data_IF_262326694993
#
_entry.id   IF_262326694993
#
_cell.length_a   1.000
_cell.length_b   1.000
_cell.length_c   1.000
_cell.angle_alpha   90.00
_cell.angle_beta   90.00
_cell.angle_gamma   90.00
#
_symmetry.space_group_name_H-M   'P 1'
#
loop_
_entity.id
_entity.type
_entity.pdbx_description
1 polymer ?
#
# COMPACT_ATOMS: atom_id res chain seq x y z
N UNK A 1 -11.33 20.49 14.43
CA UNK A 1 -10.35 19.33 13.95
C UNK A 1 -9.13 19.16 13.04
N UNK A 2 -8.15 19.37 13.15
CA UNK A 2 -7.55 19.76 11.92
C UNK A 2 -6.97 18.38 11.65
N UNK A 3 -5.99 17.79 10.75
CA UNK A 3 -5.35 16.86 10.19
C UNK A 3 -4.11 17.08 10.52
N UNK A 4 -2.92 15.96 11.12
CA UNK A 4 -1.43 15.87 11.64
C UNK A 4 -1.22 15.74 9.72
N UNK A 5 -0.78 16.47 9.34
CA UNK A 5 -0.48 16.75 7.62
C UNK A 5 1.17 15.53 7.80
N UNK A 6 1.94 14.86 8.83
CA UNK A 6 2.81 13.61 8.87
C UNK A 6 2.12 12.62 9.36
N UNK A 7 0.96 12.11 9.63
CA UNK A 7 0.48 10.79 9.90
C UNK A 7 -1.15 10.78 9.65
N UNK A 8 -1.81 11.97 9.22
CA UNK A 8 -3.19 12.15 9.07
C UNK A 8 -4.25 11.43 10.00
N UNK A 9 -3.57 11.51 11.22
CA UNK A 9 -4.56 11.34 12.41
C UNK A 9 -5.31 12.99 12.72
N UNK A 10 -6.44 12.70 13.07
CA UNK A 10 -7.18 14.19 13.57
C UNK A 10 -6.65 14.53 15.04
N UNK A 11 -6.51 15.89 14.74
CA UNK A 11 -5.57 16.59 15.85
C UNK A 11 -6.76 17.74 16.37
N UNK A 12 -6.79 18.18 17.93
CA UNK A 12 -7.81 19.25 18.51
C UNK A 12 -6.91 20.37 18.10
N UNK A 13 -6.94 21.74 17.27
CA UNK A 13 -6.13 22.83 16.74
C UNK A 13 -6.07 23.35 18.23
N UNK A 14 -6.81 23.37 19.07
CA UNK A 14 -6.93 24.34 20.46
C UNK A 14 -5.83 23.38 21.53
N UNK A 15 -5.56 22.29 21.38
CA UNK A 15 -4.61 20.85 22.45
C UNK A 15 -3.89 20.25 22.21
N UNK A 16 -2.80 20.78 20.69
CA UNK A 16 -2.11 20.04 19.59
C UNK A 16 -1.08 19.25 21.00
N UNK A 17 -0.35 18.25 20.69
CA UNK A 17 0.85 17.62 21.23
C UNK A 17 2.18 18.68 20.81
N UNK A 18 2.17 18.86 19.47
CA UNK A 18 3.03 20.11 18.90
C UNK A 18 2.50 20.53 17.60
N UNK A 19 2.69 21.89 17.51
CA UNK A 19 2.73 23.07 16.76
C UNK A 19 3.65 23.23 15.66
N UNK A 20 4.23 23.73 13.89
CA UNK A 20 4.99 24.04 13.88
C UNK A 20 4.48 25.12 12.97
N UNK A 21 5.26 26.38 12.93
CA UNK A 21 5.13 26.95 11.69
C UNK A 21 5.50 27.14 10.44
N UNK A 22 5.31 27.20 9.43
CA UNK A 22 6.13 26.74 8.13
C UNK A 22 5.43 27.89 6.80
N UNK A 23 6.03 28.65 6.62
CA UNK A 23 5.60 29.52 4.79
C UNK A 23 4.60 30.41 5.84
N UNK A 24 4.20 30.92 6.92
CA UNK A 24 3.06 31.41 7.35
C UNK A 24 1.60 30.90 7.68
N UNK A 25 1.78 29.13 7.54
CA UNK A 25 0.82 28.44 7.97
C UNK A 25 1.55 27.79 9.39
N UNK A 26 0.21 27.74 10.09
CA UNK A 26 0.83 26.64 11.80
C UNK A 26 -0.35 25.15 11.58
N UNK A 27 1.02 24.47 11.71
CA UNK A 27 0.53 22.99 11.09
C UNK A 27 0.47 22.44 12.68
N UNK A 28 -0.28 21.47 12.99
CA UNK A 28 -0.80 20.96 14.00
C UNK A 28 -0.33 19.47 14.35
N UNK A 29 0.37 18.74 15.38
CA UNK A 29 0.62 17.13 15.33
C UNK A 29 0.27 16.58 16.69
N UNK A 30 -0.08 15.43 16.30
CA UNK A 30 -0.75 14.39 17.26
C UNK A 30 0.53 13.91 18.35
N UNK A 31 1.71 13.96 18.03
CA UNK A 31 2.83 13.77 18.61
C UNK A 31 3.93 14.99 18.32
N UNK A 32 4.96 14.82 19.10
CA UNK A 32 6.87 15.43 19.03
C UNK A 32 7.15 14.55 17.97
N UNK A 33 7.24 13.07 17.07
CA UNK A 33 7.71 12.19 16.72
C UNK A 33 6.89 12.73 14.89
N UNK A 34 5.48 13.30 15.32
CA UNK A 34 5.11 13.71 13.70
C UNK A 34 5.48 15.38 13.36
N UNK A 35 5.52 15.85 14.45
CA UNK A 35 6.46 17.30 14.30
C UNK A 35 7.69 16.93 14.10
N UNK A 36 8.86 15.98 14.43
CA UNK A 36 10.34 15.95 14.63
C UNK A 36 10.30 15.20 12.81
N UNK A 37 9.19 14.82 12.43
CA UNK A 37 9.13 14.17 10.95
C UNK A 37 9.39 15.44 10.14
N UNK A 38 8.12 16.27 10.17
CA UNK A 38 7.97 17.62 9.10
C UNK A 38 9.23 18.34 9.49
N UNK A 39 9.54 18.45 10.33
CA UNK A 39 10.55 19.47 10.64
C UNK A 39 12.19 18.96 10.07
N UNK A 40 12.26 17.63 9.69
CA UNK A 40 12.99 16.89 8.66
C UNK A 40 13.18 17.53 7.51
N UNK A 41 11.71 17.63 6.82
CA UNK A 41 11.78 17.71 4.96
C UNK A 41 10.01 18.73 4.91
N UNK A 42 10.05 19.59 5.59
CA UNK A 42 8.47 20.17 5.44
C UNK A 42 8.05 20.32 3.83
N UNK A 43 8.60 20.95 3.15
CA UNK A 43 8.22 20.56 1.86
C UNK A 43 7.76 19.59 0.93
N UNK A 44 8.29 18.43 1.88
CA UNK A 44 7.55 17.31 1.10
C UNK A 44 6.36 16.94 1.37
N UNK A 45 5.86 17.59 2.68
CA UNK A 45 4.99 17.23 3.12
C UNK A 45 3.72 18.84 2.71
N UNK A 46 4.07 19.99 2.67
CA UNK A 46 3.67 20.89 2.16
C UNK A 46 3.29 21.20 0.60
N UNK A 47 4.61 20.82 -0.30
CA UNK A 47 3.71 20.47 -1.58
C UNK A 47 3.32 19.45 -2.15
N UNK A 48 2.98 18.41 -1.21
CA UNK A 48 2.08 17.37 -1.52
C UNK A 48 0.29 17.76 -0.97
N UNK A 49 0.03 18.38 -2.39
CA UNK A 49 -1.71 17.93 -2.21
C UNK A 49 -2.17 16.75 -1.68
N UNK A 50 -2.36 17.03 -0.06
CA UNK A 50 -2.88 15.83 0.83
C UNK A 50 -4.37 15.89 0.22
N UNK A 51 -5.07 14.68 -0.86
CA UNK A 51 -6.55 14.36 -0.64
C UNK A 51 -6.23 13.02 0.03
N UNK A 52 -6.42 12.96 1.08
CA UNK A 52 -7.25 11.29 1.56
C UNK A 52 -8.31 10.95 1.10
N UNK A 53 -7.86 10.05 0.17
CA UNK A 53 -8.91 9.59 -0.65
C UNK A 53 -10.08 10.71 -1.61
N UNK A 54 -8.80 11.08 -2.96
CA UNK A 54 -10.00 11.60 -4.17
C UNK A 54 -10.78 10.38 -4.29
N UNK A 55 -12.62 10.16 -4.37
CA UNK A 55 -13.36 9.61 -4.63
C UNK A 55 -13.04 9.61 -6.08
N UNK A 56 -12.56 9.32 -7.42
CA UNK A 56 -13.47 9.26 -8.86
C UNK A 56 -13.75 8.41 -9.19
N UNK A 57 -15.34 8.23 -9.17
CA UNK A 57 -16.26 7.46 -10.03
C UNK A 57 -15.21 6.84 -10.70
N UNK A 58 -15.46 5.38 -9.16
CA UNK A 58 -14.70 4.27 -9.18
C UNK A 58 -13.12 4.15 -9.09
N UNK A 59 -12.20 4.80 -8.69
CA UNK A 59 -10.81 5.01 -8.95
C UNK A 59 -10.72 5.34 -8.05
N UNK A 60 -9.68 4.59 -6.63
CA UNK A 60 -9.26 5.20 -5.26
C UNK A 60 -7.66 5.01 -5.67
N UNK A 61 -7.28 6.53 -6.00
CA UNK A 61 -5.91 7.07 -6.07
C UNK A 61 -5.33 7.32 -4.36
N UNK A 62 -4.49 6.16 -3.97
CA UNK A 62 -4.23 6.19 -2.52
C UNK A 62 -2.82 7.19 -2.62
N UNK A 63 -2.45 8.55 -2.63
CA UNK A 63 -1.13 9.28 -2.93
C UNK A 63 -0.55 8.97 -1.21
N UNK A 64 0.37 8.56 -1.54
CA UNK A 64 1.67 8.36 0.15
C UNK A 64 2.18 9.06 0.67
N UNK A 65 2.23 9.25 1.92
CA UNK A 65 2.74 10.71 2.11
C UNK A 65 4.61 10.41 2.24
N UNK A 66 5.24 9.38 2.00
CA UNK A 66 6.67 8.78 1.83
C UNK A 66 7.38 9.28 0.75
N UNK A 67 6.86 9.69 -0.16
CA UNK A 67 7.22 9.72 -1.66
C UNK A 67 7.51 8.94 -2.42
N UNK A 68 6.68 8.13 -3.27
CA UNK A 68 6.92 7.04 -3.98
C UNK A 68 5.63 7.43 -5.17
N UNK A 69 5.67 6.30 -6.34
CA UNK A 69 4.60 6.59 -7.39
C UNK A 69 3.27 5.58 -6.87
N UNK A 70 2.42 7.09 -7.07
CA UNK A 70 0.97 6.23 -6.20
C UNK A 70 0.52 5.22 -7.13
N UNK A 71 0.05 4.01 -6.24
CA UNK A 71 -0.48 3.16 -7.02
C UNK A 71 -1.85 3.59 -7.73
N UNK A 72 -2.36 2.89 -8.97
CA UNK A 72 -3.24 2.90 -9.50
C UNK A 72 -4.43 2.02 -9.10
N UNK A 73 -5.76 2.24 -8.10
CA UNK A 73 -6.52 1.04 -7.99
C UNK A 73 -7.88 1.12 -8.59
N UNK A 74 -8.69 -0.08 -9.15
CA UNK A 74 -9.28 -0.13 -9.50
C UNK A 74 -11.02 -0.90 -8.81
N UNK A 75 -11.80 -0.70 -8.39
CA UNK A 75 -12.42 -1.49 -7.69
C UNK A 75 -13.73 -1.56 -8.38
N UNK A 76 -13.66 -3.28 -8.56
CA UNK A 76 -15.18 -3.78 -9.11
C UNK A 76 -16.18 -4.76 -8.36
N UNK A 77 -17.21 -3.99 -7.73
CA UNK A 77 -17.71 -4.81 -6.24
C UNK A 77 -19.31 -4.45 -6.83
N UNK A 78 -19.92 -5.52 -6.99
CA UNK A 78 -21.42 -5.40 -7.30
C UNK A 78 -22.11 -4.64 -6.27
N UNK A 79 -21.73 -4.06 -5.00
CA UNK A 79 -22.28 -3.54 -4.15
C UNK A 79 -21.65 -2.67 -3.28
N UNK A 80 -21.71 -2.07 -2.58
CA UNK A 80 -20.59 -0.87 -1.91
C UNK A 80 -20.51 -1.30 -0.14
N UNK A 81 -21.53 -1.80 0.06
CA UNK A 81 -22.20 -2.15 1.51
C UNK A 81 -22.03 -3.49 1.82
N UNK A 82 -21.79 -4.42 0.89
CA UNK A 82 -21.96 -5.74 0.82
C UNK A 82 -20.78 -6.66 -0.42
N UNK A 83 -19.80 -6.92 0.19
CA UNK A 83 -18.84 -7.84 -0.35
C UNK A 83 -19.47 -9.03 -0.55
N UNK A 84 -19.82 -9.48 -2.37
CA UNK A 84 -20.13 -10.73 -2.82
C UNK A 84 -18.63 -11.61 -3.54
N UNK A 85 -19.40 -12.61 -3.54
CA UNK A 85 -18.46 -13.67 -4.94
C UNK A 85 -18.37 -13.15 -6.10
N UNK A 86 -16.64 -12.88 -6.64
CA UNK A 86 -16.81 -12.30 -8.01
C UNK A 86 -16.25 -10.86 -7.85
N UNK A 87 -16.56 -10.21 -6.93
CA UNK A 87 -15.99 -8.55 -6.42
C UNK A 87 -14.21 -8.75 -6.49
N UNK A 88 -13.46 -7.69 -7.08
CA UNK A 88 -12.36 -7.79 -7.09
C UNK A 88 -12.12 -6.47 -7.05
N UNK A 89 -10.44 -6.34 -6.62
CA UNK A 89 -10.08 -4.79 -6.81
C UNK A 89 -8.43 -5.10 -7.23
N UNK A 90 -8.22 -4.31 -7.89
CA UNK A 90 -6.66 -4.07 -8.86
C UNK A 90 -5.93 -3.47 -8.18
N UNK A 91 -4.56 -3.17 -8.01
CA UNK A 91 -3.77 -2.10 -7.60
C UNK A 91 -2.88 -2.30 -8.40
N UNK A 92 -2.60 -1.61 -9.29
CA UNK A 92 -1.36 -1.18 -10.60
C UNK A 92 -0.12 -0.17 -9.94
N UNK A 93 0.77 -0.70 -9.98
CA UNK A 93 2.75 -0.19 -9.52
C UNK A 93 3.36 -0.23 -9.93
N UNK A 94 4.66 0.68 -10.37
CA UNK A 94 5.57 0.48 -11.05
C UNK A 94 6.57 0.15 -9.44
N UNK A 95 7.58 -0.83 -9.78
CA UNK A 95 8.47 -1.31 -8.76
C UNK A 95 10.18 -1.36 -8.87
N UNK A 96 10.82 -0.43 -8.18
CA UNK A 96 12.00 -0.34 -8.34
C UNK A 96 13.05 -0.52 -7.51
N UNK A 97 14.13 0.54 -7.77
CA UNK A 97 15.31 0.48 -6.84
C UNK A 97 14.78 1.13 -5.15
N UNK A 98 14.92 1.97 -5.54
CA UNK A 98 14.09 2.63 -4.56
C UNK A 98 13.05 2.57 -3.53
N UNK A 99 12.35 1.26 -4.07
CA UNK A 99 11.06 0.78 -3.17
C UNK A 99 12.28 -0.93 -2.41
N UNK A 100 12.82 -1.32 -3.30
CA UNK A 100 13.78 -2.53 -2.86
C UNK A 100 14.67 -2.20 -1.75
N UNK A 101 15.16 -1.05 -1.65
CA UNK A 101 16.39 -0.36 -0.75
C UNK A 101 15.76 0.24 0.32
N UNK A 102 14.43 0.55 0.30
CA UNK A 102 13.30 1.16 1.92
C UNK A 102 12.75 -0.49 2.24
N UNK A 103 12.48 -1.19 1.31
CA UNK A 103 12.34 -2.58 1.77
C UNK A 103 13.28 -3.20 2.77
N UNK A 104 14.92 -3.59 2.62
CA UNK A 104 15.49 -4.02 2.36
C UNK A 104 15.98 -3.02 4.05
N UNK A 105 15.73 -1.98 4.30
CA UNK A 105 15.99 -1.12 5.32
C UNK A 105 15.03 -1.51 6.29
N UNK A 106 13.94 -1.60 6.31
CA UNK A 106 12.52 -1.91 6.97
C UNK A 106 12.55 -3.12 7.32
N UNK A 107 12.89 -4.28 6.97
CA UNK A 107 12.71 -5.46 6.82
C UNK A 107 14.18 -6.45 7.04
N UNK A 108 15.40 -5.75 7.75
CA UNK A 108 16.79 -5.63 7.44
C UNK A 108 16.91 -7.00 6.57
N UNK A 109 16.11 -7.29 5.48
CA UNK A 109 16.52 -8.34 3.80
C UNK A 109 17.54 -7.67 3.24
N UNK A 110 19.16 -7.51 3.50
CA UNK A 110 20.00 -7.18 2.86
C UNK A 110 20.76 -8.56 1.74
N UNK A 111 19.79 -9.43 0.95
CA UNK A 111 20.54 -10.34 0.32
C UNK A 111 20.73 -9.76 -0.89
N UNK A 112 22.26 -10.44 -1.42
CA UNK A 112 23.15 -9.16 -2.34
C UNK A 112 22.14 -9.60 -3.40
N UNK A 113 21.17 -10.32 -3.93
CA UNK A 113 20.56 -10.59 -5.17
C UNK A 113 19.37 -9.75 -5.41
N UNK A 114 19.38 -8.84 -4.14
CA UNK A 114 17.92 -7.41 -4.23
C UNK A 114 18.82 -6.15 -4.70
N UNK A 115 20.33 -6.36 -4.07
CA UNK A 115 20.83 -5.11 -3.63
C UNK A 115 22.27 -4.89 -3.77
N UNK A 116 22.48 -5.85 -5.05
CA UNK A 116 24.41 -5.72 -5.35
C UNK A 116 23.75 -6.31 -7.01
N UNK A 117 24.16 -5.04 -7.88
CA UNK A 117 24.23 -5.83 -9.17
C UNK A 117 25.00 -6.83 -9.92
N UNK A 118 26.42 -6.21 -9.25
CA UNK A 118 27.56 -7.04 -9.96
C UNK A 118 27.57 -8.62 -9.32
N UNK A 119 26.61 -8.79 -8.34
CA UNK A 119 26.67 -10.25 -7.90
C UNK A 119 25.57 -10.79 -8.50
N UNK A 120 24.39 -10.24 -8.62
CA UNK A 120 23.19 -10.31 -9.41
C UNK A 120 23.22 -11.15 -10.64
N UNK A 121 24.28 -10.58 -11.29
CA UNK A 121 24.18 -10.29 -12.44
C UNK A 121 24.92 -11.85 -13.02
N UNK A 122 26.18 -11.96 -11.54
CA UNK A 122 26.68 -13.27 -11.72
C UNK A 122 25.56 -14.51 -11.61
N UNK A 123 24.23 -14.71 -10.93
CA UNK A 123 23.47 -15.72 -11.29
C UNK A 123 22.58 -15.60 -12.34
N UNK A 124 21.71 -17.11 -11.77
CA UNK A 124 20.71 -17.68 -12.95
C UNK A 124 19.59 -16.23 -13.35
N UNK A 125 19.52 -15.11 -12.34
CA UNK A 125 18.81 -14.01 -12.84
C UNK A 125 19.44 -12.85 -13.83
N UNK A 126 20.35 -13.05 -14.09
CA UNK A 126 21.36 -11.96 -15.02
C UNK A 126 21.45 -10.74 -14.50
N UNK A 127 20.30 -10.05 -13.42
CA UNK A 127 20.45 -8.81 -12.80
C UNK A 127 19.90 -9.09 -11.34
N UNK A 128 19.76 -7.76 -10.59
CA UNK A 128 19.07 -7.38 -9.45
C UNK A 128 17.71 -7.82 -9.78
N UNK A 129 16.55 -8.34 -8.48
CA UNK A 129 15.10 -8.72 -8.79
C UNK A 129 14.69 -8.37 -7.50
N UNK A 130 13.35 -7.94 -7.53
CA UNK A 130 12.87 -7.58 -6.38
C UNK A 130 12.41 -8.69 -5.51
N UNK A 131 12.51 -7.79 -3.91
CA UNK A 131 12.35 -9.10 -3.13
C UNK A 131 10.66 -9.59 -3.36
N UNK A 132 10.35 -10.48 -3.43
CA UNK A 132 9.22 -11.04 -3.57
C UNK A 132 8.53 -11.21 -2.83
N UNK A 133 8.34 -10.47 -1.50
CA UNK A 133 7.58 -10.35 -0.25
C UNK A 133 7.12 -8.98 -0.67
N UNK A 134 8.12 -8.04 -0.95
CA UNK A 134 7.75 -6.43 -1.01
C UNK A 134 6.56 -6.65 -2.38
N UNK A 135 7.00 -7.26 -3.40
CA UNK A 135 5.89 -7.69 -4.70
C UNK A 135 4.43 -7.82 -3.86
N UNK A 136 4.59 -9.34 -3.37
CA UNK A 136 3.17 -10.06 -2.41
C UNK A 136 2.90 -8.75 -1.36
N UNK A 137 3.27 -7.37 -1.14
CA UNK A 137 2.80 -6.63 -0.23
C UNK A 137 1.83 -5.75 -0.99
N UNK A 138 1.58 -5.63 -2.55
CA UNK A 138 0.87 -5.27 -3.03
C UNK A 138 -0.37 -5.97 -2.55
N UNK A 139 -0.62 -6.78 -2.60
CA UNK A 139 -1.88 -7.74 -2.23
C UNK A 139 -2.19 -7.13 -0.94
N UNK A 140 -1.79 -6.73 -0.02
CA UNK A 140 -2.35 -6.22 1.21
C UNK A 140 -2.75 -4.87 1.04
N UNK A 141 -1.82 -4.00 0.02
CA UNK A 141 -2.67 -3.04 -0.30
C UNK A 141 -4.03 -3.07 -1.10
N UNK A 142 -3.74 -4.29 -1.58
CA UNK A 142 -5.50 -4.38 -2.61
C UNK A 142 -6.56 -4.66 -1.39
N UNK A 143 -6.21 -5.82 -0.88
CA UNK A 143 -6.87 -5.90 0.25
C UNK A 143 -7.67 -5.03 0.79
N UNK A 144 -6.96 -3.99 1.57
CA UNK A 144 -7.71 -3.05 2.08
C UNK A 144 -8.07 -2.23 1.25
N UNK A 145 -8.24 -2.24 0.28
CA UNK A 145 -9.34 -1.22 -1.01
C UNK A 145 -10.93 -1.58 -0.78
N UNK A 146 -11.13 -3.19 -0.51
CA UNK A 146 -12.72 -2.96 -0.03
C UNK A 146 -13.02 -2.41 0.67
N UNK A 147 -14.50 -2.51 0.38
CA UNK A 147 -15.90 -1.75 1.27
C UNK A 147 -15.44 -2.44 2.85
N UNK A 148 -15.75 -1.59 3.55
CA UNK A 148 -15.78 -1.56 4.99
C UNK A 148 -14.33 -1.77 5.50
N UNK A 149 -13.90 -2.24 6.80
CA UNK A 149 -12.95 -2.02 7.79
C UNK A 149 -12.31 -3.74 7.36
N UNK A 150 -10.93 -3.32 6.31
CA UNK A 150 -10.42 -5.50 5.76
C UNK A 150 -9.58 -5.38 6.72
N UNK A 151 -9.56 -6.98 7.59
CA UNK A 151 -8.96 -7.08 8.53
C UNK A 151 -8.25 -8.55 7.63
N UNK A 152 -7.03 -8.70 7.67
CA UNK A 152 -5.95 -9.48 6.97
C UNK A 152 -5.91 -10.63 7.54
N UNK A 153 -6.10 -12.12 7.46
CA UNK A 153 -6.13 -12.63 8.65
C UNK A 153 -5.30 -13.95 8.16
N UNK A 154 -5.27 -14.72 6.56
CA UNK A 154 -3.95 -15.43 6.40
C UNK A 154 -3.73 -15.08 5.16
N UNK A 155 -2.72 -15.29 4.47
CA UNK A 155 -2.20 -15.51 3.46
C UNK A 155 -0.97 -17.00 2.75
N UNK A 156 -1.82 -18.04 2.30
CA UNK A 156 -1.01 -18.35 1.56
C UNK A 156 -0.23 -17.82 -0.09
N UNK A 157 0.99 -18.06 -0.18
CA UNK A 157 1.84 -17.32 -1.32
C UNK A 157 3.05 -18.76 -1.62
N UNK A 158 2.60 -18.30 -3.36
CA UNK A 158 3.22 -18.90 -4.39
C UNK A 158 4.54 -18.00 -5.09
N UNK A 159 5.41 -18.14 -5.43
CA UNK A 159 6.39 -16.86 -6.18
C UNK A 159 6.83 -17.88 -7.36
N UNK A 160 5.99 -17.72 -8.05
CA UNK A 160 6.40 -18.58 -9.42
C UNK A 160 7.18 -18.00 -10.62
N UNK A 161 7.52 -16.52 -10.29
CA UNK A 161 8.21 -15.89 -11.73
C UNK A 161 9.52 -14.83 -10.95
N UNK A 162 10.51 -15.05 -11.06
CA UNK A 162 11.34 -13.59 -10.72
C UNK A 162 10.57 -11.82 -10.67
N UNK A 163 10.62 -10.94 -10.08
CA UNK A 163 10.05 -9.67 -10.20
C UNK A 163 11.40 -8.93 -10.62
N UNK A 164 11.22 -8.11 -11.77
CA UNK A 164 12.29 -7.48 -12.51
C UNK A 164 12.17 -6.14 -11.66
N UNK A 165 13.40 -5.58 -11.32
CA UNK A 165 13.45 -4.08 -11.23
C UNK A 165 12.88 -2.86 -12.74
N UNK A 166 12.06 -2.14 -11.81
CA UNK A 166 11.97 -1.38 -12.60
C UNK A 166 10.41 -1.25 -13.38
N UNK A 167 9.66 -2.79 -13.32
CA UNK A 167 8.67 -3.23 -13.46
C UNK A 167 7.81 -2.58 -13.34
N UNK A 168 6.53 -3.17 -13.92
CA UNK A 168 5.07 -2.46 -13.43
C UNK A 168 3.89 -3.79 -13.33
N UNK A 169 3.73 -3.86 -12.22
CA UNK A 169 2.76 -5.00 -11.22
C UNK A 169 1.56 -4.69 -11.03
N UNK A 170 0.91 -5.31 -11.34
CA UNK A 170 -0.81 -5.40 -10.86
C UNK A 170 -1.47 -6.60 -10.03
N UNK A 171 -1.37 -6.07 -8.50
CA UNK A 171 -1.90 -7.00 -7.74
C UNK A 171 -3.63 -7.10 -7.88
N UNK A 172 -4.30 -8.65 -8.17
CA UNK A 172 -5.77 -9.03 -8.13
C UNK A 172 -5.92 -9.49 -7.34
N UNK A 173 -6.99 -9.11 -6.76
CA UNK A 173 -7.68 -9.63 -5.58
C UNK A 173 -9.22 -9.78 -5.70
N UNK A 174 -9.47 -11.70 -5.77
CA UNK A 174 -10.67 -11.68 -6.17
C UNK A 174 -11.72 -12.47 -5.56
N UNK A 175 -12.72 -11.79 -4.84
CA UNK A 175 -13.68 -12.83 -3.85
C UNK A 175 -13.98 -14.05 -4.66
N UNK A 176 -13.57 -15.15 -4.05
CA UNK A 176 -14.38 -16.50 -4.25
C UNK A 176 -14.48 -17.36 -3.41
N UNK A 177 -14.95 -17.14 -1.96
CA UNK A 177 -16.14 -17.33 -1.53
C UNK A 177 -16.35 -16.88 -0.10
N UNK A 178 -17.48 -16.93 0.27
CA UNK A 178 -17.89 -16.37 1.88
C UNK A 178 -17.71 -17.32 2.84
N UNK A 179 -16.76 -17.65 3.23
CA UNK A 179 -16.68 -18.57 4.67
C UNK A 179 -17.85 -18.24 5.85
N UNK A 180 -18.15 -17.55 6.10
CA UNK A 180 -18.72 -17.14 7.11
C UNK A 180 -19.44 -15.76 6.74
N UNK A 181 -20.42 -14.91 7.72
CA UNK A 181 -20.84 -13.97 7.83
C UNK A 181 -19.48 -12.80 8.07
N UNK A 182 -19.43 -11.57 6.92
CA UNK A 182 -17.74 -11.01 7.05
C UNK A 182 -16.74 -11.53 6.80
N UNK A 183 -16.69 -12.61 6.77
CA UNK A 183 -15.15 -13.38 6.33
C UNK A 183 -15.47 -14.47 4.33
N UNK A 184 -14.29 -13.63 4.05
CA UNK A 184 -14.09 -13.90 2.74
C UNK A 184 -12.57 -15.08 2.31
N UNK A 185 -12.83 -15.81 1.21
CA UNK A 185 -11.58 -16.54 0.87
C UNK A 185 -11.86 -15.67 -0.35
N UNK A 186 -10.24 -15.20 -0.86
CA UNK A 186 -9.85 -14.06 -1.95
C UNK A 186 -8.70 -15.06 -2.71
N UNK A 187 -8.77 -14.97 -3.92
CA UNK A 187 -7.43 -15.35 -4.92
C UNK A 187 -7.22 -14.13 -5.16
N UNK A 188 -5.54 -14.29 -4.79
CA UNK A 188 -4.97 -13.44 -4.94
C UNK A 188 -3.60 -13.25 -6.28
N UNK A 189 -3.23 -12.66 -6.95
CA UNK A 189 -1.88 -12.91 -8.14
C UNK A 189 -1.55 -11.52 -8.12
N UNK A 190 -0.29 -11.35 -8.36
CA UNK A 190 0.20 -9.91 -8.99
C UNK A 190 0.90 -10.71 -10.13
N UNK A 191 0.76 -9.82 -11.10
CA UNK A 191 1.23 -10.13 -12.98
C UNK A 191 2.38 -8.75 -13.17
N UNK A 192 3.11 -8.84 -14.00
CA UNK A 192 4.02 -8.22 -14.41
C UNK A 192 3.53 -7.32 -15.44
N UNK A 193 4.18 -6.44 -16.14
CA UNK A 193 3.58 -5.74 -17.34
C UNK A 193 3.49 -6.48 -18.46
N UNK A 194 4.02 -7.62 -18.52
CA UNK A 194 3.61 -8.25 -19.53
C UNK A 194 2.27 -8.99 -19.23
N UNK A 195 1.51 -9.14 -18.39
CA UNK A 195 0.68 -9.91 -18.20
C UNK A 195 1.08 -11.87 -17.53
N UNK A 196 2.30 -11.47 -17.34
CA UNK A 196 2.52 -13.00 -16.67
C UNK A 196 2.59 -12.75 -14.91
N UNK A 197 2.00 -13.99 -14.54
CA UNK A 197 2.07 -14.49 -12.90
C UNK A 197 3.13 -14.71 -11.84
N UNK A 198 3.67 -13.41 -11.69
CA UNK A 198 4.93 -13.52 -10.64
C UNK A 198 4.57 -14.01 -9.30
N UNK A 199 3.85 -13.46 -8.72
CA UNK A 199 3.06 -14.04 -6.72
C UNK A 199 1.47 -14.40 -7.49
N UNK A 200 1.24 -15.83 -6.36
CA UNK A 200 0.25 -16.26 -6.61
C UNK A 200 -0.27 -17.08 -5.19
N UNK A 201 -1.43 -16.87 -5.40
CA UNK A 201 -1.87 -17.13 -3.96
C UNK A 201 -3.32 -17.27 -3.02
N UNK A 202 -3.78 -17.36 -2.23
CA UNK A 202 -5.28 -17.25 -1.73
C UNK A 202 -4.98 -16.59 -0.21
N UNK A 203 -5.73 -15.51 0.13
CA UNK A 203 -6.12 -15.04 1.69
C UNK A 203 -7.35 -14.76 2.16
N UNK A 204 -7.28 -14.92 3.49
CA UNK A 204 -8.58 -14.87 4.20
C UNK A 204 -8.99 -13.18 5.08
N UNK A 205 -9.70 -13.28 4.57
CA UNK A 205 -10.27 -11.39 5.19
C UNK A 205 -11.05 -11.28 6.05
N UNK A 206 -11.37 -10.50 6.95
CA UNK A 206 -12.93 -10.32 8.04
C UNK A 206 -12.84 -9.02 7.37
N UNK A 207 -13.99 -8.45 6.71
CA UNK A 207 -14.71 -7.10 6.57
C UNK A 207 -15.72 -6.66 7.94
N UNK A 208 -15.03 -6.02 8.45
CA UNK A 208 -16.17 -5.29 9.51
C UNK A 208 -16.50 -4.06 9.58
N UNK A 209 -17.77 -3.50 10.08
CA UNK A 209 -18.45 -2.12 10.18
C UNK A 209 -17.11 -0.88 10.25
N UNK A 210 -17.36 -0.07 9.56
CA UNK A 210 -16.58 1.25 10.07
C UNK A 210 -16.73 1.63 11.04
N UNK A 211 -16.34 1.97 12.11
CA UNK A 211 -16.46 2.79 13.51
C UNK A 211 -16.93 4.11 12.82
N UNK A 212 -18.45 4.18 13.55
CA UNK A 212 -19.48 5.37 13.07
C UNK A 212 -18.62 6.67 13.86
N UNK A 213 -18.45 7.81 12.86
CA UNK A 213 -17.44 8.92 13.50
C UNK A 213 -19.04 9.13 14.52
N UNK A 214 -18.40 9.56 15.61
CA UNK A 214 -19.17 9.68 16.93
C UNK A 214 -19.01 11.43 17.26
#
# INVERSE_FOLDING_TARGET
MVIDIACGMEVDPDDPAATVEYEGKSYHFCSEGCKDHFEADPARFVEADFPFLQEIEGMRTTRMPYGGTPGEFHLSVADEHDLGVGDEVTLTRQLGEDEADQFAKITSDTNALHLNEEFAARTRFGGRILHGTLVAGLISAALAAFPGMTIYLDQHLEFVAPASMGDTYTARCTVVDELAKGRYRVSTRVENGDGDIVVQGTATILIDEMPTQT
#
